data_IF_679997168394
#
_entry.id   IF_679997168394
#
_cell.length_a   1.000
_cell.length_b   1.000
_cell.length_c   1.000
_cell.angle_alpha   90.00
_cell.angle_beta   90.00
_cell.angle_gamma   90.00
#
_symmetry.space_group_name_H-M   'P 1'
#
loop_
_entity.id
_entity.type
_entity.pdbx_description
1 polymer ?
#
# COMPACT_ATOMS: atom_id res chain seq x y z
N UNK A 1 -5.22 -24.82 15.14
CA UNK A 1 -5.73 -23.60 14.73
C UNK A 1 -5.90 -23.48 13.56
N UNK A 2 -7.32 -23.69 12.85
CA UNK A 2 -8.33 -23.92 11.43
C UNK A 2 -7.60 -23.17 10.47
N UNK A 3 -7.49 -23.47 9.34
CA UNK A 3 -7.46 -22.62 8.28
C UNK A 3 -8.06 -21.30 7.95
N UNK A 4 -9.44 -21.47 8.08
CA UNK A 4 -10.28 -20.50 8.26
C UNK A 4 -10.14 -19.28 9.05
N UNK A 5 -9.64 -19.73 10.44
CA UNK A 5 -9.48 -18.10 11.31
C UNK A 5 -8.14 -17.60 11.03
N UNK A 6 -7.03 -18.57 10.77
CA UNK A 6 -5.91 -17.90 9.95
C UNK A 6 -6.28 -16.98 8.88
N UNK A 7 -7.26 -16.91 7.71
CA UNK A 7 -7.55 -16.29 6.92
C UNK A 7 -8.51 -14.97 7.37
N UNK A 8 -8.93 -15.47 8.17
CA UNK A 8 -9.96 -14.73 8.83
C UNK A 8 -9.04 -13.36 9.71
N UNK A 9 -7.72 -13.67 10.67
CA UNK A 9 -6.62 -12.74 10.84
C UNK A 9 -5.78 -12.06 9.98
N UNK A 10 -5.19 -12.81 8.63
CA UNK A 10 -4.43 -12.33 7.78
C UNK A 10 -6.26 -11.18 7.35
N UNK A 11 -6.77 -11.67 6.68
CA UNK A 11 -8.00 -9.88 6.43
C UNK A 11 -8.23 -9.19 7.28
N UNK A 12 -7.77 -9.35 8.70
CA UNK A 12 -8.68 -8.40 9.69
C UNK A 12 -6.74 -7.99 9.91
N UNK A 13 -5.94 -8.08 9.45
CA UNK A 13 -4.26 -7.54 9.60
C UNK A 13 -4.05 -6.69 8.53
N UNK A 14 -4.67 -7.03 7.14
CA UNK A 14 -4.67 -6.15 5.71
C UNK A 14 -5.53 -4.87 6.19
N UNK A 15 -6.92 -5.10 6.75
CA UNK A 15 -7.61 -3.62 6.72
C UNK A 15 -6.92 -2.96 7.90
N UNK A 16 -6.31 -3.13 8.46
CA UNK A 16 -6.05 -2.42 9.62
C UNK A 16 -4.48 -2.19 9.09
N UNK A 17 -3.62 -2.26 8.14
CA UNK A 17 -2.40 -1.59 7.40
C UNK A 17 -3.32 -0.53 6.67
N UNK A 18 -4.06 -1.11 5.75
CA UNK A 18 -5.11 -0.09 5.04
C UNK A 18 -5.12 1.34 5.65
N UNK A 19 -5.85 0.98 7.03
CA UNK A 19 -6.31 1.99 7.87
C UNK A 19 -5.60 2.82 8.28
N UNK A 20 -3.71 2.50 8.57
CA UNK A 20 -2.90 3.06 8.90
C UNK A 20 -2.30 3.92 7.47
N UNK A 21 -2.18 3.32 6.38
CA UNK A 21 -1.84 4.21 5.15
C UNK A 21 -2.48 5.09 5.13
N UNK A 22 -3.92 4.80 5.06
CA UNK A 22 -5.12 5.95 4.87
C UNK A 22 -4.36 7.39 5.79
N UNK A 23 -4.61 6.83 7.26
CA UNK A 23 -4.67 7.82 8.24
C UNK A 23 -2.82 8.52 8.10
N UNK A 24 -1.98 8.09 7.89
CA UNK A 24 -0.81 8.59 7.65
C UNK A 24 -0.88 9.21 6.04
N UNK A 25 -1.56 9.05 4.97
CA UNK A 25 -1.54 10.02 3.98
C UNK A 25 -2.65 11.40 4.37
N UNK A 26 -3.53 11.27 5.51
CA UNK A 26 -3.79 12.31 5.98
C UNK A 26 -3.43 13.21 6.77
N UNK A 27 -2.46 12.75 7.12
CA UNK A 27 -1.01 13.23 8.38
C UNK A 27 -0.56 14.56 7.44
N UNK A 28 -0.71 16.01 8.14
CA UNK A 28 0.10 16.88 7.33
C UNK A 28 1.48 17.00 7.61
N UNK A 29 2.05 16.50 8.30
CA UNK A 29 3.07 15.72 8.85
C UNK A 29 3.87 15.21 8.07
N UNK A 30 3.46 14.01 7.25
CA UNK A 30 3.79 13.34 5.92
C UNK A 30 4.07 14.02 4.74
N UNK A 31 5.34 13.81 4.45
CA UNK A 31 5.82 15.07 3.45
C UNK A 31 5.34 14.42 1.98
N UNK A 32 5.06 14.96 1.13
CA UNK A 32 4.19 15.93 0.00
C UNK A 32 4.19 14.21 -0.78
N UNK A 33 6.05 14.04 -0.98
CA UNK A 33 6.38 12.87 -1.72
C UNK A 33 5.94 11.81 -1.06
N UNK A 34 5.88 11.41 0.07
CA UNK A 34 5.16 10.27 0.09
C UNK A 34 3.94 10.06 -0.12
N UNK A 35 3.56 11.31 0.11
CA UNK A 35 1.60 10.66 -0.54
C UNK A 35 1.24 10.87 -1.83
N UNK A 36 2.77 11.48 -2.71
CA UNK A 36 2.21 10.82 -4.38
C UNK A 36 2.72 9.74 -4.51
N UNK A 37 3.84 9.36 -3.99
CA UNK A 37 4.25 7.81 -4.38
C UNK A 37 2.89 6.71 -3.52
N UNK A 38 2.20 6.97 -2.32
CA UNK A 38 0.95 6.10 -1.92
C UNK A 38 -0.09 6.57 -3.19
N UNK A 39 -0.21 7.64 -3.41
CA UNK A 39 -1.73 7.85 -4.15
C UNK A 39 -1.11 7.14 -5.46
N UNK A 40 0.03 7.15 -6.05
CA UNK A 40 0.32 6.21 -7.27
C UNK A 40 0.38 5.05 -7.47
N UNK A 41 0.63 4.59 -6.25
CA UNK A 41 0.82 2.49 -6.04
C UNK A 41 -1.09 2.76 -5.97
N UNK A 42 -1.83 3.63 -4.95
CA UNK A 42 -3.38 3.07 -4.83
C UNK A 42 -4.04 3.58 -6.36
N UNK A 43 -3.50 4.97 -7.33
CA UNK A 43 -3.87 4.75 -8.62
C UNK A 43 -3.73 4.27 -9.66
N UNK A 44 -2.56 3.41 -9.17
CA UNK A 44 -2.35 2.18 -10.29
C UNK A 44 -3.07 0.93 -9.98
N UNK A 45 -2.85 0.83 -8.63
CA UNK A 45 -4.14 -0.27 -8.67
C UNK A 45 -5.78 -0.27 -8.86
N UNK A 46 -6.03 0.85 -9.01
CA UNK A 46 -7.43 1.22 -9.11
C UNK A 46 -7.64 1.52 -10.76
N UNK A 47 -6.44 1.62 -11.42
CA UNK A 47 -6.41 2.09 -13.08
C UNK A 47 -7.11 0.93 -13.94
N UNK A 48 -8.28 1.36 -14.57
CA UNK A 48 -8.83 0.62 -15.18
C UNK A 48 -8.26 -0.06 -16.79
N UNK A 49 -6.66 0.72 -17.00
CA UNK A 49 -6.17 0.56 -17.76
C UNK A 49 -4.61 0.46 -17.52
N UNK A 50 -3.80 -1.25 -18.12
CA UNK A 50 -1.98 -1.39 -17.79
C UNK A 50 -1.73 -0.02 -18.64
N UNK A 51 -0.78 1.05 -17.96
CA UNK A 51 -0.51 2.16 -19.06
C UNK A 51 0.70 1.29 -20.12
N UNK A 52 0.70 -0.22 -20.14
CA UNK A 52 1.32 -1.00 -20.79
C UNK A 52 0.38 -1.46 -21.34
N UNK A 53 -0.32 -1.35 -22.96
CA UNK A 53 -1.32 -1.60 -23.83
C UNK A 53 -0.62 -3.31 -24.19
N UNK A 54 -1.31 -3.92 -24.08
CA UNK A 54 -1.26 -5.41 -24.53
C UNK A 54 0.03 -5.89 -25.58
N UNK A 55 1.08 -5.31 -25.57
CA UNK A 55 1.99 -5.83 -26.37
C UNK A 55 2.99 -6.52 -26.10
N UNK A 56 3.12 -6.78 -24.87
CA UNK A 56 4.18 -7.96 -24.38
C UNK A 56 3.21 -8.61 -23.47
N UNK A 57 2.34 -9.51 -24.20
CA UNK A 57 1.14 -10.70 -23.22
C UNK A 57 2.21 -11.46 -22.01
N UNK A 58 3.55 -10.83 -21.89
CA UNK A 58 4.40 -12.26 -20.57
C UNK A 58 5.20 -10.77 -19.54
N UNK A 59 5.27 -9.70 -19.83
CA UNK A 59 5.61 -8.83 -19.06
C UNK A 59 4.96 -8.09 -17.86
N UNK A 60 3.54 -7.29 -18.62
CA UNK A 60 2.61 -6.72 -18.02
C UNK A 60 1.82 -7.46 -17.21
N UNK A 61 1.80 -8.31 -16.51
CA UNK A 61 1.64 -8.69 -15.14
C UNK A 61 2.80 -8.90 -14.21
N UNK A 62 3.53 -8.92 -14.43
CA UNK A 62 4.80 -9.29 -13.15
C UNK A 62 5.18 -7.40 -12.83
N UNK A 63 5.44 -6.34 -13.32
CA UNK A 63 5.29 -5.66 -12.95
C UNK A 63 3.92 -4.87 -12.06
N UNK A 64 3.04 -4.91 -12.10
CA UNK A 64 1.81 -4.83 -11.18
C UNK A 64 1.97 -5.38 -10.06
N UNK A 65 2.76 -6.66 -9.67
CA UNK A 65 3.64 -7.41 -8.74
C UNK A 65 4.48 -6.77 -7.94
N UNK A 66 5.13 -6.07 -8.52
CA UNK A 66 6.66 -5.32 -8.50
C UNK A 66 6.84 -3.80 -8.27
N UNK A 67 5.53 -3.01 -8.98
CA UNK A 67 5.46 -1.85 -9.01
C UNK A 67 4.56 -1.61 -7.48
N UNK A 68 3.57 -1.60 -7.46
CA UNK A 68 2.90 -1.64 -6.45
C UNK A 68 3.70 -1.67 -5.13
N UNK A 69 4.72 -2.81 -4.77
CA UNK A 69 5.10 -3.02 -3.17
C UNK A 69 6.32 -2.19 -3.66
N UNK A 70 7.11 -1.53 -4.78
CA UNK A 70 7.82 -0.67 -4.70
C UNK A 70 7.54 0.42 -4.68
N UNK A 71 6.14 1.20 -5.00
CA UNK A 71 5.93 2.35 -4.39
C UNK A 71 5.79 2.58 -3.66
N UNK A 72 4.46 1.61 -2.94
CA UNK A 72 4.98 1.41 -1.27
C UNK A 72 6.27 1.45 -0.12
N UNK A 73 7.28 0.66 -0.42
CA UNK A 73 8.53 0.83 -0.06
C UNK A 73 8.83 2.18 0.19
N UNK A 74 8.92 2.76 -1.66
CA UNK A 74 9.75 4.07 -1.40
C UNK A 74 8.94 5.14 -0.87
N UNK A 75 7.36 4.98 -0.87
CA UNK A 75 6.83 6.07 -0.05
C UNK A 75 7.11 5.61 1.73
N UNK A 76 7.36 4.17 2.31
CA UNK A 76 7.62 4.38 4.03
C UNK A 76 9.00 4.58 3.85
N UNK A 77 9.85 4.81 2.71
CA UNK A 77 10.98 5.27 3.11
C UNK A 77 11.18 6.44 3.32
N UNK A 78 10.18 7.28 2.59
CA UNK A 78 10.10 8.99 2.61
C UNK A 78 9.40 9.22 3.41
N UNK A 79 8.47 8.44 4.27
CA UNK A 79 7.50 9.11 5.34
C UNK A 79 8.25 8.74 7.01
N UNK A 80 8.38 9.74 7.62
CA UNK A 80 9.00 9.36 8.88
C UNK A 80 8.33 8.10 9.26
N UNK A 81 9.03 7.28 10.03
CA UNK A 81 8.60 5.93 10.91
C UNK A 81 7.91 6.35 11.99
N UNK A 82 8.53 6.98 12.97
CA UNK A 82 7.34 7.50 14.33
C UNK A 82 6.14 7.83 13.41
N UNK A 83 5.73 8.37 12.48
CA UNK A 83 3.88 8.33 12.16
C UNK A 83 3.65 7.30 11.85
N UNK A 84 4.38 6.18 10.78
CA UNK A 84 3.20 5.21 10.73
C UNK A 84 3.70 4.22 12.40
N UNK A 85 4.75 4.08 12.83
CA UNK A 85 4.21 3.77 14.05
C UNK A 85 3.35 4.02 15.10
N UNK A 86 3.35 5.61 15.16
CA UNK A 86 1.89 6.34 15.70
C UNK A 86 0.74 5.44 15.43
N UNK A 87 0.44 5.54 13.48
CA UNK A 87 -0.66 4.80 13.42
C UNK A 87 -1.06 3.60 13.70
N UNK A 88 0.00 2.77 13.20
CA UNK A 88 0.12 1.38 13.49
C UNK A 88 -0.30 0.94 14.91
N UNK A 89 0.26 1.45 16.11
CA UNK A 89 -0.26 1.09 17.62
C UNK A 89 -1.74 1.55 17.64
N UNK A 90 -2.15 2.92 17.10
CA UNK A 90 -3.90 3.12 17.10
C UNK A 90 -4.60 1.97 16.74
N UNK A 91 -4.14 1.63 15.30
CA UNK A 91 -4.98 0.94 14.64
C UNK A 91 -5.01 -0.95 15.01
N UNK A 92 -3.56 -1.06 15.93
CA UNK A 92 -3.18 -2.68 16.45
C UNK A 92 -4.53 -3.07 17.51
N UNK A 93 -4.96 -2.30 17.90
CA UNK A 93 -6.43 -2.57 19.13
C UNK A 93 -8.07 -3.13 18.38
#
# INVERSE_FOLDING_TARGET
MTLKNKLKTIGRNIKNEIKVYQAVIKDKRTPMLGKIFLGMAVGYFFLPFDLIPDFIPIIGHLDDIIIIPALVIIALKIIPREIVEEYRGKFKG
#
